data_IF_904597667768
#
_entry.id   IF_904597667768
#
_cell.length_a   1.000
_cell.length_b   1.000
_cell.length_c   1.000
_cell.angle_alpha   90.00
_cell.angle_beta   90.00
_cell.angle_gamma   90.00
#
_symmetry.space_group_name_H-M   'P 1'
#
loop_
_entity.id
_entity.type
_entity.pdbx_description
1 polymer ?
#
# COMPACT_ATOMS: atom_id res chain seq x y z
N UNK A 1 17.40 0.33 -74.31
CA UNK A 1 16.15 0.65 -74.40
C UNK A 1 15.54 0.26 -72.89
N UNK A 2 15.94 0.50 -71.99
CA UNK A 2 15.35 1.73 -70.97
C UNK A 2 13.72 1.20 -70.94
N UNK A 3 13.19 0.84 -69.17
CA UNK A 3 12.16 0.98 -68.68
C UNK A 3 11.11 -0.11 -68.99
N UNK A 4 10.43 -0.88 -68.35
CA UNK A 4 9.69 -0.09 -67.09
C UNK A 4 9.38 -1.94 -66.26
N UNK A 5 9.59 -2.26 -65.21
CA UNK A 5 8.59 -1.88 -63.57
C UNK A 5 9.24 -2.75 -62.37
N UNK A 6 9.59 -1.73 -62.04
CA UNK A 6 10.21 -1.69 -60.33
C UNK A 6 8.70 -0.98 -59.99
N UNK A 7 7.70 -1.86 -59.07
CA UNK A 7 6.66 -1.50 -58.29
C UNK A 7 6.16 -2.93 -57.98
N UNK A 8 6.27 -4.06 -56.58
CA UNK A 8 5.04 -4.53 -56.08
C UNK A 8 5.94 -5.26 -54.95
N UNK A 9 7.29 -5.53 -54.60
CA UNK A 9 7.24 -6.55 -53.98
C UNK A 9 8.12 -6.03 -52.17
N UNK A 10 7.80 -4.48 -52.12
CA UNK A 10 8.05 -4.18 -50.74
C UNK A 10 7.09 -3.57 -49.76
N UNK A 11 5.48 -3.75 -50.04
CA UNK A 11 4.35 -3.32 -49.01
C UNK A 11 4.13 -4.93 -48.17
N UNK A 12 4.75 -5.88 -48.25
CA UNK A 12 4.03 -7.33 -47.52
C UNK A 12 4.83 -7.83 -46.63
N UNK A 13 6.05 -7.19 -46.39
CA UNK A 13 7.06 -7.43 -45.34
C UNK A 13 7.15 -6.83 -44.38
N UNK A 14 6.98 -5.08 -44.27
CA UNK A 14 6.37 -4.24 -42.92
C UNK A 14 5.25 -4.49 -41.96
N UNK A 15 4.12 -5.26 -42.56
CA UNK A 15 2.85 -5.34 -41.89
C UNK A 15 2.68 -6.52 -41.46
N UNK A 16 3.43 -7.81 -42.03
CA UNK A 16 3.49 -9.12 -41.24
C UNK A 16 4.13 -8.98 -39.77
N UNK A 17 5.67 -7.76 -40.08
CA UNK A 17 6.40 -8.35 -38.61
C UNK A 17 6.29 -6.90 -37.73
N UNK A 18 5.20 -6.05 -38.01
CA UNK A 18 3.92 -5.67 -36.91
C UNK A 18 3.05 -6.02 -36.26
N UNK A 19 2.44 -7.10 -36.95
CA UNK A 19 1.11 -7.90 -36.44
C UNK A 19 1.88 -9.09 -35.53
N UNK A 20 3.17 -9.67 -35.67
CA UNK A 20 3.56 -10.64 -35.25
C UNK A 20 4.10 -9.92 -33.80
N UNK A 21 4.17 -8.76 -33.63
CA UNK A 21 4.71 -7.96 -32.08
C UNK A 21 3.61 -7.71 -31.45
N UNK A 22 2.34 -7.83 -32.09
CA UNK A 22 1.15 -7.68 -30.98
C UNK A 22 0.32 -9.31 -31.22
N UNK A 23 0.70 -10.15 -31.85
CA UNK A 23 0.55 -11.50 -31.72
C UNK A 23 1.41 -12.20 -30.84
N UNK A 24 2.59 -11.90 -30.14
CA UNK A 24 2.82 -13.27 -29.21
C UNK A 24 2.49 -13.30 -28.25
N UNK A 25 1.78 -14.15 -27.73
CA UNK A 25 1.14 -14.26 -26.57
C UNK A 25 1.95 -14.00 -24.89
N UNK A 26 1.09 -13.05 -24.48
CA UNK A 26 1.83 -13.33 -23.24
C UNK A 26 2.12 -13.87 -22.34
N UNK A 27 3.62 -14.82 -22.84
CA UNK A 27 4.11 -16.13 -22.27
C UNK A 27 5.07 -16.19 -21.41
N UNK A 28 4.85 -14.63 -20.62
CA UNK A 28 5.30 -14.42 -19.52
C UNK A 28 4.25 -15.37 -18.50
N UNK A 29 5.38 -16.29 -17.96
CA UNK A 29 4.80 -17.49 -16.65
C UNK A 29 3.90 -16.41 -15.79
N UNK A 30 2.79 -16.84 -15.94
CA UNK A 30 1.77 -16.41 -14.73
C UNK A 30 2.46 -16.84 -13.21
N UNK A 31 3.38 -16.38 -12.87
CA UNK A 31 3.84 -16.64 -11.58
C UNK A 31 2.52 -17.09 -10.51
N UNK A 32 2.15 -18.42 -10.13
CA UNK A 32 0.85 -18.56 -8.91
C UNK A 32 2.07 -18.86 -7.91
N UNK A 33 1.05 -17.60 -7.01
CA UNK A 33 1.55 -17.30 -5.88
C UNK A 33 0.63 -17.80 -4.77
N UNK A 34 0.60 -18.34 -3.86
CA UNK A 34 -0.52 -18.41 -2.78
C UNK A 34 -1.10 -17.02 -2.51
N UNK A 35 -2.28 -17.24 -2.15
CA UNK A 35 -2.87 -16.50 -1.98
C UNK A 35 -4.44 -16.94 -1.31
N UNK A 36 -4.92 -16.12 -0.42
CA UNK A 36 -6.14 -16.07 0.52
C UNK A 36 -7.37 -15.96 -0.66
N UNK A 37 -8.25 -17.22 -0.98
CA UNK A 37 -9.26 -16.71 -1.70
C UNK A 37 -10.35 -15.99 -1.04
N UNK A 38 -11.01 -15.26 -1.47
CA UNK A 38 -12.29 -14.31 -1.42
C UNK A 38 -13.28 -14.96 -0.49
N UNK A 39 -13.42 -16.04 -0.05
CA UNK A 39 -14.26 -17.09 0.51
C UNK A 39 -13.53 -16.86 2.04
N UNK A 40 -12.49 -16.83 2.01
CA UNK A 40 -11.36 -17.12 3.43
C UNK A 40 -10.79 -16.05 3.81
N UNK A 41 -11.31 -14.45 3.28
CA UNK A 41 -10.78 -13.36 3.27
C UNK A 41 -11.31 -13.02 5.14
N UNK A 42 -12.81 -12.81 5.76
CA UNK A 42 -13.22 -12.53 6.46
C UNK A 42 -12.56 -13.74 7.80
N UNK A 43 -12.27 -14.66 7.65
CA UNK A 43 -11.59 -15.77 8.61
C UNK A 43 -10.23 -15.24 8.58
N UNK A 44 -9.51 -14.89 7.89
CA UNK A 44 -7.54 -14.38 7.77
C UNK A 44 -7.82 -13.08 8.87
N UNK A 45 -8.64 -12.28 8.94
CA UNK A 45 -8.28 -11.17 9.25
C UNK A 45 -8.28 -11.03 10.77
N UNK A 46 -7.45 -10.52 11.45
CA UNK A 46 -7.07 -10.34 12.92
C UNK A 46 -8.45 -9.09 13.35
N UNK A 47 -9.29 -9.40 14.19
CA UNK A 47 -10.21 -8.50 14.75
C UNK A 47 -8.96 -8.13 16.08
N UNK A 48 -8.94 -7.07 15.85
CA UNK A 48 -8.40 -5.92 16.98
C UNK A 48 -8.73 -4.24 16.60
N UNK A 49 -9.03 -3.82 17.76
CA UNK A 49 -9.43 -2.64 18.32
C UNK A 49 -8.24 -1.53 18.47
N UNK A 50 -8.41 -0.37 18.63
CA UNK A 50 -7.66 0.55 19.32
C UNK A 50 -7.18 0.35 20.95
N UNK A 51 -6.81 0.19 21.55
CA UNK A 51 -6.80 0.43 23.04
C UNK A 51 -7.24 1.52 23.34
N UNK A 52 -7.23 2.94 22.73
CA UNK A 52 -7.97 4.20 22.98
C UNK A 52 -9.47 4.14 22.24
N UNK A 53 -9.74 3.30 21.60
CA UNK A 53 -11.11 3.74 20.81
C UNK A 53 -12.24 2.57 21.75
N UNK A 54 -13.23 4.03 21.81
CA UNK A 54 -14.64 3.73 22.55
C UNK A 54 -15.86 3.90 21.20
N UNK A 55 -16.87 2.55 21.43
CA UNK A 55 -18.13 3.02 20.07
C UNK A 55 -19.24 2.61 21.49
N UNK A 56 -20.18 3.76 20.96
CA UNK A 56 -21.24 3.85 21.62
C UNK A 56 -22.37 2.36 20.70
N UNK A 57 -22.17 2.06 19.52
CA UNK A 57 -23.01 1.11 18.86
C UNK A 57 -23.20 -0.13 19.48
N UNK A 58 -24.33 -0.87 19.54
CA UNK A 58 -24.75 -1.95 20.33
C UNK A 58 -23.90 -3.00 19.73
N UNK A 59 -24.11 -3.23 18.30
CA UNK A 59 -24.03 -4.20 17.38
C UNK A 59 -22.70 -4.03 16.77
N UNK A 60 -22.00 -5.36 16.49
CA UNK A 60 -20.65 -5.74 15.80
C UNK A 60 -21.03 -5.01 14.40
N UNK A 61 -19.97 -4.63 13.73
CA UNK A 61 -20.37 -3.99 11.85
C UNK A 61 -19.89 -5.78 11.51
N UNK A 62 -20.75 -5.70 10.13
CA UNK A 62 -20.90 -7.31 9.31
C UNK A 62 -20.25 -6.31 8.15
N UNK A 63 -19.19 -7.47 7.39
CA UNK A 63 -18.39 -7.26 6.59
C UNK A 63 -18.40 -8.76 5.94
N UNK A 64 -19.74 -9.14 5.57
CA UNK A 64 -19.99 -10.02 4.18
C UNK A 64 -19.88 -9.10 3.44
N UNK A 65 -21.30 -8.44 3.09
CA UNK A 65 -21.66 -7.43 2.36
C UNK A 65 -20.44 -6.69 1.28
N UNK A 66 -19.57 -6.07 2.16
CA UNK A 66 -18.43 -5.48 1.99
C UNK A 66 -17.53 -6.53 1.19
N UNK A 67 -17.32 -7.61 1.68
CA UNK A 67 -16.39 -8.32 0.50
C UNK A 67 -16.72 -8.84 -0.54
N UNK A 68 -18.51 -9.42 -0.17
CA UNK A 68 -19.12 -9.70 -1.59
C UNK A 68 -19.58 -8.92 -2.45
N UNK A 69 -19.47 -7.16 -2.52
CA UNK A 69 -19.17 -6.55 -3.23
C UNK A 69 -18.60 -6.46 -4.62
N UNK A 70 -18.80 -6.31 -5.28
CA UNK A 70 -18.46 -6.88 -6.57
C UNK A 70 -17.75 -5.50 -7.23
N UNK A 71 -18.17 -4.71 -7.09
CA UNK A 71 -18.18 -3.51 -7.45
C UNK A 71 -16.72 -2.69 -7.12
N UNK A 72 -16.54 -1.94 -8.31
CA UNK A 72 -15.03 -1.41 -8.24
C UNK A 72 -15.02 -0.04 -8.28
N UNK A 73 -14.19 1.22 -7.55
CA UNK A 73 -14.35 2.08 -6.92
C UNK A 73 -12.92 3.06 -7.98
N UNK A 74 -14.21 3.63 -9.15
CA UNK A 74 -13.22 4.29 -10.45
C UNK A 74 -12.74 5.62 -9.42
N UNK A 75 -11.45 6.13 -9.75
CA UNK A 75 -10.68 7.63 -9.50
C UNK A 75 -11.30 8.45 -10.00
N UNK A 76 -12.49 8.70 -10.62
CA UNK A 76 -13.32 9.65 -11.54
C UNK A 76 -14.69 9.88 -10.83
N UNK A 77 -15.11 8.99 -10.66
CA UNK A 77 -16.26 8.89 -9.64
C UNK A 77 -16.56 9.09 -8.59
N UNK A 78 -15.64 10.59 -8.20
CA UNK A 78 -15.73 10.96 -6.58
C UNK A 78 -15.15 12.52 -6.46
N UNK A 79 -15.99 13.10 -7.02
CA UNK A 79 -16.98 14.68 -6.50
C UNK A 79 -17.36 14.51 -5.70
N UNK A 80 -17.04 15.18 -4.10
CA UNK A 80 -17.71 14.77 -2.70
C UNK A 80 -16.73 16.13 -1.49
N UNK A 81 -17.31 17.12 -0.85
CA UNK A 81 -16.79 17.87 0.27
C UNK A 81 -16.72 16.59 1.20
N UNK A 82 -15.68 15.94 1.12
CA UNK A 82 -15.49 14.99 2.26
C UNK A 82 -15.75 15.59 3.82
N UNK A 83 -15.96 16.94 3.93
CA UNK A 83 -15.86 17.77 5.24
C UNK A 83 -17.18 17.37 6.12
N UNK A 84 -17.68 18.31 5.31
CA UNK A 84 -19.35 18.02 6.24
C UNK A 84 -20.86 17.39 6.16
N UNK A 85 -20.33 16.80 5.31
CA UNK A 85 -21.03 15.71 4.93
C UNK A 85 -20.79 14.14 5.57
N UNK A 86 -19.63 13.21 6.25
CA UNK A 86 -19.45 12.17 6.22
C UNK A 86 -18.66 11.75 7.74
N UNK A 87 -18.90 13.18 8.35
CA UNK A 87 -18.39 12.78 10.00
C UNK A 87 -16.89 12.60 10.29
N UNK A 88 -16.15 13.13 9.22
CA UNK A 88 -14.41 13.21 9.77
C UNK A 88 -14.35 13.53 10.74
N UNK A 89 -13.14 13.41 11.89
CA UNK A 89 -13.28 13.88 12.87
C UNK A 89 -11.56 14.41 12.28
N UNK A 90 -11.64 15.35 13.05
CA UNK A 90 -9.58 16.16 13.13
C UNK A 90 -8.81 15.11 13.04
N UNK A 91 -7.56 15.48 12.11
CA UNK A 91 -6.57 14.57 12.05
C UNK A 91 -6.93 13.33 11.04
N UNK A 92 -8.18 13.10 10.54
CA UNK A 92 -8.61 12.06 9.60
C UNK A 92 -9.17 10.69 10.22
N UNK A 93 -9.31 10.78 11.26
CA UNK A 93 -10.05 9.91 12.30
C UNK A 93 -11.57 9.41 11.78
N UNK A 94 -11.68 8.49 11.49
CA UNK A 94 -13.36 7.92 10.84
C UNK A 94 -13.33 6.22 11.98
N UNK A 95 -15.05 6.84 12.68
CA UNK A 95 -15.39 5.35 13.01
C UNK A 95 -16.71 4.96 12.59
N UNK A 96 -17.49 4.17 12.25
CA UNK A 96 -19.08 4.26 11.99
C UNK A 96 -19.69 4.33 13.38
N UNK A 97 -20.75 4.85 13.42
CA UNK A 97 -21.78 5.12 14.18
C UNK A 97 -22.89 4.27 14.62
N UNK A 98 -23.24 3.27 13.42
CA UNK A 98 -23.93 2.49 13.02
C UNK A 98 -23.62 0.93 14.09
N UNK A 99 -22.37 0.95 13.41
CA UNK A 99 -22.18 -0.30 14.59
C UNK A 99 -20.74 -0.46 14.44
N UNK A 100 -20.48 -1.24 15.58
CA UNK A 100 -19.04 -0.96 16.32
C UNK A 100 -17.86 -1.80 15.19
N UNK A 101 -17.24 -1.17 14.69
CA UNK A 101 -15.96 -1.60 14.05
C UNK A 101 -15.20 -2.30 14.86
N UNK A 102 -14.87 -4.13 13.97
CA UNK A 102 -13.87 -4.76 14.50
C UNK A 102 -12.48 -4.71 13.97
N UNK A 103 -12.26 -3.72 13.95
CA UNK A 103 -10.91 -3.58 12.82
C UNK A 103 -10.50 -1.89 13.02
N UNK A 104 -9.93 -1.65 13.80
CA UNK A 104 -8.68 -0.49 13.87
C UNK A 104 -7.26 -0.43 13.56
N UNK A 105 -7.26 0.56 12.60
CA UNK A 105 -6.17 0.89 11.51
C UNK A 105 -5.72 2.12 11.36
N UNK A 106 -4.52 2.11 11.57
CA UNK A 106 -3.58 3.34 11.25
C UNK A 106 -3.18 3.35 9.83
N UNK A 107 -3.17 4.33 8.41
CA UNK A 107 -2.59 4.10 7.39
C UNK A 107 -1.58 5.50 7.65
N UNK A 108 -0.60 4.82 6.93
CA UNK A 108 1.18 5.59 7.47
C UNK A 108 1.44 5.88 5.62
N UNK A 109 1.61 7.16 5.47
CA UNK A 109 1.44 7.60 4.28
C UNK A 109 3.15 8.49 4.21
N UNK A 110 3.77 7.88 3.83
CA UNK A 110 5.05 8.64 3.76
C UNK A 110 5.08 9.69 2.51
N UNK A 111 5.87 11.06 2.81
CA UNK A 111 5.03 12.01 1.87
C UNK A 111 6.48 13.45 1.31
N UNK A 112 6.57 13.74 0.61
CA UNK A 112 7.38 14.99 -0.07
C UNK A 112 6.73 15.49 -1.48
N UNK A 113 6.28 16.94 -1.49
CA UNK A 113 6.02 17.85 -2.62
C UNK A 113 5.48 17.08 -3.62
N UNK A 114 3.72 16.14 -3.02
CA UNK A 114 3.35 15.81 -4.26
C UNK A 114 1.63 16.09 -4.05
N UNK A 115 1.06 17.52 -3.86
CA UNK A 115 0.05 17.75 -2.75
C UNK A 115 -0.78 17.25 -3.42
N UNK A 116 -0.86 17.05 -5.32
CA UNK A 116 -1.53 16.42 -6.37
C UNK A 116 -2.39 15.18 -5.91
N UNK A 117 -1.11 14.60 -5.76
CA UNK A 117 -1.13 13.19 -5.82
C UNK A 117 -2.29 12.93 -3.83
N UNK A 118 -1.35 13.64 -2.98
CA UNK A 118 -2.57 13.75 -1.85
C UNK A 118 -3.89 14.28 -1.80
N UNK A 119 -4.22 15.28 -2.74
CA UNK A 119 -5.61 15.42 -2.71
C UNK A 119 -5.86 14.36 -2.95
N UNK A 120 -5.91 13.65 -4.25
CA UNK A 120 -6.39 12.57 -4.91
C UNK A 120 -6.69 11.05 -4.17
N UNK A 121 -5.53 11.06 -3.08
CA UNK A 121 -5.36 10.05 -2.36
C UNK A 121 -6.41 10.08 -1.33
N UNK A 122 -6.54 11.69 -0.34
CA UNK A 122 -7.42 11.73 0.35
C UNK A 122 -8.68 11.59 0.32
N UNK A 123 -8.95 12.28 -0.78
CA UNK A 123 -10.82 11.34 -1.79
C UNK A 123 -11.07 10.42 -1.85
N UNK A 124 -9.79 9.16 -2.29
CA UNK A 124 -9.94 8.07 -2.58
C UNK A 124 -10.25 6.94 -1.38
N UNK A 125 -9.18 7.36 -0.81
CA UNK A 125 -9.42 6.11 0.70
C UNK A 125 -10.03 6.72 1.90
N UNK A 126 -10.65 8.07 1.63
CA UNK A 126 -12.10 8.31 2.75
C UNK A 126 -13.32 7.77 2.40
N UNK A 127 -13.20 7.65 1.09
CA UNK A 127 -14.55 6.70 0.29
C UNK A 127 -14.72 5.79 0.51
N UNK A 128 -13.20 5.04 0.31
CA UNK A 128 -12.98 3.87 0.64
C UNK A 128 -13.21 3.02 1.57
N UNK A 129 -12.61 3.49 2.17
CA UNK A 129 -12.52 3.21 3.67
C UNK A 129 -13.46 3.30 4.30
N UNK A 130 -14.83 4.63 4.58
CA UNK A 130 -15.62 4.25 5.25
C UNK A 130 -16.63 3.24 4.67
N UNK A 131 -16.45 3.13 3.35
CA UNK A 131 -17.09 2.31 3.14
C UNK A 131 -16.95 0.45 3.35
N UNK A 132 -15.77 0.47 4.28
CA UNK A 132 -15.54 -0.42 4.67
C UNK A 132 -15.80 -1.12 6.21
N UNK A 133 -16.69 0.03 6.83
CA UNK A 133 -16.94 0.22 7.93
C UNK A 133 -15.98 -0.48 9.34
N UNK A 134 -14.88 0.35 8.82
CA UNK A 134 -13.37 0.07 9.61
C UNK A 134 -13.14 1.56 10.63
N UNK A 135 -12.63 0.94 11.93
CA UNK A 135 -11.88 2.40 12.19
C UNK A 135 -10.68 2.61 12.18
N UNK A 136 -10.39 4.09 11.31
CA UNK A 136 -9.07 4.41 11.15
C UNK A 136 -8.77 5.59 11.18
N UNK A 137 -7.51 6.13 11.06
CA UNK A 137 -6.75 7.61 11.27
C UNK A 137 -5.80 7.07 9.70
N UNK A 138 -5.71 8.65 9.31
CA UNK A 138 -5.01 8.50 8.12
C UNK A 138 -3.67 9.65 8.76
N UNK A 139 -2.23 9.10 8.14
CA UNK A 139 -0.91 9.74 9.10
C UNK A 139 -0.06 10.00 7.85
N UNK A 140 -0.19 11.15 7.49
CA UNK A 140 1.05 11.92 6.53
C UNK A 140 2.31 12.26 7.13
N UNK A 141 3.12 11.46 6.74
CA UNK A 141 4.62 11.67 7.22
C UNK A 141 5.62 12.50 6.01
N UNK A 142 5.71 14.02 6.05
CA UNK A 142 6.31 14.72 5.43
C UNK A 142 7.94 15.02 5.79
N UNK A 143 8.58 14.66 5.08
CA UNK A 143 10.37 15.11 4.89
C UNK A 143 10.01 16.66 4.58
N UNK A 144 10.96 17.40 5.59
CA UNK A 144 10.58 18.74 5.06
C UNK A 144 12.05 19.09 4.80
N UNK A 145 13.06 18.50 5.05
CA UNK A 145 14.77 18.92 5.11
C UNK A 145 14.84 18.24 3.29
N UNK A 146 15.93 18.77 3.03
CA UNK A 146 16.76 18.82 2.07
C UNK A 146 17.62 17.46 1.68
N UNK A 147 17.39 16.63 2.35
CA UNK A 147 18.47 14.83 2.16
C UNK A 147 17.20 14.10 1.16
N UNK A 148 17.89 13.02 0.47
CA UNK A 148 17.03 12.25 -0.33
C UNK A 148 15.78 12.04 0.59
N UNK A 149 14.88 11.55 -0.24
CA UNK A 149 13.30 11.28 0.32
C UNK A 149 13.86 9.74 0.62
N UNK A 150 13.96 9.58 2.04
CA UNK A 150 13.96 8.22 2.58
C UNK A 150 12.25 8.02 3.12
N UNK A 151 11.95 6.88 1.97
CA UNK A 151 10.18 6.40 2.35
C UNK A 151 10.28 5.22 3.77
N UNK A 152 11.43 4.48 3.76
CA UNK A 152 11.23 3.81 5.09
C UNK A 152 11.12 4.70 6.71
N UNK A 153 11.71 5.28 6.41
CA UNK A 153 12.36 6.27 7.93
C UNK A 153 11.43 6.87 8.04
N UNK A 154 10.22 7.88 6.85
CA UNK A 154 9.47 8.39 7.40
C UNK A 154 8.17 6.96 7.75
N UNK A 155 7.59 5.80 7.27
CA UNK A 155 7.32 5.48 7.19
C UNK A 155 7.12 4.47 8.79
N UNK A 156 8.72 4.23 9.55
CA UNK A 156 9.04 4.24 10.81
C UNK A 156 7.99 5.02 11.68
N UNK A 157 8.36 6.16 11.59
CA UNK A 157 8.24 7.53 12.13
C UNK A 157 6.53 7.24 12.33
N UNK A 158 5.97 7.35 10.96
CA UNK A 158 4.58 7.12 11.23
C UNK A 158 3.66 5.76 12.14
N UNK A 159 4.73 5.07 11.83
CA UNK A 159 4.07 3.44 12.43
C UNK A 159 4.32 3.51 13.93
N UNK A 160 5.38 4.48 14.58
CA UNK A 160 6.10 4.42 15.96
C UNK A 160 4.81 5.60 16.70
N UNK A 161 4.33 6.84 15.85
CA UNK A 161 3.55 7.25 16.60
C UNK A 161 2.24 6.81 16.49
N UNK A 162 1.46 5.85 15.30
CA UNK A 162 0.14 5.39 15.56
C UNK A 162 -0.10 3.95 16.57
N UNK A 163 1.66 3.41 16.72
CA UNK A 163 1.55 1.99 17.50
C UNK A 163 0.99 3.47 18.88
N UNK A 164 2.17 4.09 19.25
CA UNK A 164 1.80 5.31 20.88
C UNK A 164 0.35 5.14 20.96
N UNK A 165 -0.54 5.55 19.48
CA UNK A 165 -1.81 6.02 19.88
C UNK A 165 -2.94 4.59 20.52
N UNK A 166 -2.10 3.66 20.18
CA UNK A 166 -2.74 1.97 20.52
C UNK A 166 -3.72 1.81 19.47
N UNK A 167 -3.05 2.04 17.75
CA UNK A 167 -3.22 1.08 16.46
C UNK A 167 -2.65 0.04 16.43
N UNK A 168 -3.59 -1.57 16.64
CA UNK A 168 -3.14 -2.80 16.66
C UNK A 168 -2.49 -2.46 15.11
N UNK A 169 -3.01 -2.08 14.39
CA UNK A 169 -3.11 -2.47 12.72
C UNK A 169 -2.49 -1.47 12.31
N UNK A 170 -1.03 -1.61 11.25
CA UNK A 170 -0.47 -0.69 11.01
C UNK A 170 -0.70 -0.95 9.07
N UNK A 171 -1.14 0.47 8.32
CA UNK A 171 -1.07 0.36 6.90
C UNK A 171 -0.01 0.97 6.59
N UNK A 172 0.86 0.63 5.82
CA UNK A 172 2.08 0.92 5.10
C UNK A 172 2.08 1.16 3.90
N UNK A 173 1.97 2.77 3.42
CA UNK A 173 0.99 3.02 1.90
C UNK A 173 1.70 4.26 1.52
N UNK A 174 1.78 3.78 0.07
CA UNK A 174 2.50 4.94 -1.27
C UNK A 174 1.39 5.23 -1.57
N UNK A 175 1.29 7.30 -1.36
CA UNK A 175 0.46 7.82 -1.49
C UNK A 175 0.00 7.82 -3.05
N UNK A 176 0.51 7.08 -4.27
CA UNK A 176 -0.34 6.71 -5.42
C UNK A 176 -0.58 5.77 -5.70
N UNK A 177 -0.58 5.03 -4.86
CA UNK A 177 -1.67 3.79 -5.37
C UNK A 177 -3.02 4.33 -4.48
N UNK A 178 -4.21 3.69 -5.42
CA UNK A 178 -5.90 3.37 -5.07
C UNK A 178 -6.67 2.21 -5.41
N UNK A 179 -6.29 1.76 -3.79
CA UNK A 179 -7.56 0.33 -4.40
C UNK A 179 -8.68 0.09 -4.66
N UNK A 180 -8.95 -0.59 -5.33
CA UNK A 180 -10.17 -0.65 -6.54
C UNK A 180 -11.12 -1.43 -5.90
N UNK A 181 -11.15 -2.47 -5.11
CA UNK A 181 -11.89 -3.42 -4.31
C UNK A 181 -12.17 -3.42 -3.10
N UNK A 182 -13.53 -3.16 -2.86
CA UNK A 182 -14.19 -2.99 -1.34
C UNK A 182 -13.86 -4.46 -0.09
N UNK A 183 -13.67 -5.46 -1.09
CA UNK A 183 -13.30 -6.76 -0.80
C UNK A 183 -11.77 -6.83 0.14
N UNK A 184 -10.91 -6.05 -0.64
CA UNK A 184 -9.45 -5.71 0.14
C UNK A 184 -9.99 -4.72 1.04
N UNK A 185 -10.18 -5.37 1.91
CA UNK A 185 -10.40 -4.69 3.58
C UNK A 185 -9.04 -4.45 4.37
N UNK A 186 -9.06 -2.92 4.61
CA UNK A 186 -7.87 -2.47 5.00
C UNK A 186 -7.98 -2.37 6.55
N UNK A 187 -7.76 -3.93 6.80
CA UNK A 187 -6.94 -4.71 7.92
C UNK A 187 -6.25 -5.72 8.37
N UNK A 188 -5.24 -5.73 9.11
CA UNK A 188 -4.64 -6.84 9.06
C UNK A 188 -5.31 -7.92 9.25
N UNK A 189 -4.44 -8.82 9.14
CA UNK A 189 -4.30 -10.65 9.15
C UNK A 189 -3.09 -10.95 10.30
N UNK A 190 -3.26 -11.87 10.57
CA UNK A 190 -2.37 -12.89 11.82
C UNK A 190 -0.77 -12.94 11.12
N UNK A 191 -0.51 -12.79 9.38
CA UNK A 191 0.79 -12.70 9.10
C UNK A 191 0.64 -11.21 8.42
N UNK A 192 1.57 -11.06 8.07
CA UNK A 192 1.88 -9.30 7.08
C UNK A 192 1.53 -9.60 5.82
N UNK A 193 0.72 -8.54 5.07
CA UNK A 193 -0.17 -8.85 3.95
C UNK A 193 0.60 -7.88 2.78
N UNK A 194 1.21 -8.36 2.00
CA UNK A 194 0.91 -7.30 0.48
C UNK A 194 -0.34 -7.31 -0.09
N UNK A 195 -0.95 -6.02 -0.14
CA UNK A 195 -2.20 -5.71 -0.53
C UNK A 195 -2.12 -5.25 -2.27
N UNK A 196 -1.39 -4.30 -2.35
CA UNK A 196 -0.93 -4.16 -3.95
C UNK A 196 -0.51 -4.79 -4.56
N UNK A 197 -0.83 -6.16 -4.50
CA UNK A 197 0.14 -7.73 -5.32
C UNK A 197 -0.52 -7.43 -6.82
N UNK A 198 -1.64 -6.51 -6.96
CA UNK A 198 -2.32 -6.72 -8.76
C UNK A 198 -2.20 -5.35 -8.72
N UNK A 199 -1.53 -4.47 -9.98
CA UNK A 199 -1.29 -3.05 -10.59
C UNK A 199 -1.58 -3.20 -12.08
N UNK A 200 -2.64 -2.32 -12.30
CA UNK A 200 -2.46 -1.77 -13.57
C UNK A 200 -1.17 -1.57 -14.55
N UNK A 201 -0.83 -0.55 -14.28
CA UNK A 201 0.50 -0.69 -14.46
C UNK A 201 1.51 -1.98 -14.77
N UNK A 202 1.67 -2.99 -14.02
CA UNK A 202 2.22 -3.97 -14.03
C UNK A 202 1.57 -5.23 -14.60
N UNK A 203 0.48 -4.80 -15.75
CA UNK A 203 -0.36 -5.33 -16.16
C UNK A 203 -0.73 -6.90 -15.43
N UNK A 204 -1.11 -6.69 -14.25
CA UNK A 204 -1.61 -7.31 -13.14
C UNK A 204 -0.66 -8.50 -12.54
N UNK A 205 0.68 -8.76 -12.82
CA UNK A 205 1.62 -9.25 -13.28
C UNK A 205 2.56 -9.07 -11.35
N UNK A 206 2.85 -10.01 -10.25
CA UNK A 206 3.92 -9.93 -9.66
C UNK A 206 5.23 -9.70 -9.94
N UNK A 207 6.16 -8.74 -10.18
CA UNK A 207 7.11 -8.60 -10.58
C UNK A 207 8.81 -9.97 -9.86
N UNK A 208 8.20 -10.44 -8.80
CA UNK A 208 8.40 -11.17 -8.17
C UNK A 208 7.97 -11.67 -6.90
N UNK A 209 8.12 -13.27 -6.63
CA UNK A 209 6.71 -13.52 -5.53
C UNK A 209 7.65 -12.51 -4.06
N UNK A 210 9.24 -12.23 -4.03
CA UNK A 210 9.31 -11.79 -2.39
C UNK A 210 9.13 -10.29 -2.76
N UNK A 211 8.25 -9.67 -3.29
CA UNK A 211 8.15 -7.78 -3.25
C UNK A 211 7.02 -7.89 -2.45
N UNK A 212 7.23 -7.48 -1.16
CA UNK A 212 7.12 -6.39 0.03
C UNK A 212 6.88 -4.85 -0.20
N UNK A 213 6.36 -4.11 -1.30
CA UNK A 213 5.99 -2.82 -1.51
C UNK A 213 4.93 -2.64 -1.91
N UNK A 214 4.90 -0.94 -2.13
CA UNK A 214 3.31 -0.73 -2.22
C UNK A 214 2.79 -0.27 -0.73
N UNK A 215 1.90 -0.76 -0.94
CA UNK A 215 0.93 -1.25 0.30
C UNK A 215 0.76 -2.39 0.70
N UNK A 216 1.09 -2.60 2.42
CA UNK A 216 0.99 -3.65 3.36
C UNK A 216 0.54 -3.64 4.49
N UNK A 217 -0.50 -4.51 5.12
CA UNK A 217 -0.48 -4.52 6.33
C UNK A 217 0.43 -5.32 7.09
N UNK A 218 0.86 -4.74 8.48
CA UNK A 218 1.17 -5.57 9.70
C UNK A 218 0.47 -5.02 10.97
N UNK A 219 1.06 -6.23 11.75
CA UNK A 219 0.01 -5.73 13.11
C UNK A 219 1.44 -5.22 13.56
N UNK A 220 0.94 -3.80 14.89
CA UNK A 220 1.87 -3.35 15.64
C UNK A 220 2.92 -4.41 16.65
N UNK A 221 2.36 -5.13 16.87
CA UNK A 221 3.16 -6.55 17.75
C UNK A 221 4.22 -6.71 16.55
N UNK A 222 4.27 -7.49 15.09
CA UNK A 222 5.15 -8.04 14.06
C UNK A 222 5.89 -7.03 14.00
N UNK A 223 5.70 -5.65 13.78
CA UNK A 223 6.38 -4.43 13.01
C UNK A 223 7.78 -4.24 13.70
N UNK A 224 7.01 -4.13 15.68
CA UNK A 224 8.15 -4.25 16.51
C UNK A 224 8.83 -5.38 16.57
N UNK A 225 8.15 -6.76 16.51
CA UNK A 225 9.70 -8.01 16.37
C UNK A 225 10.10 -7.60 15.36
N UNK A 226 10.22 -7.37 14.35
CA UNK A 226 11.47 -7.16 13.38
C UNK A 226 11.86 -5.49 13.34
N UNK A 227 11.90 -4.96 14.13
CA UNK A 227 12.60 -4.08 14.53
C UNK A 227 12.45 -2.79 13.58
N UNK A 228 11.40 -3.00 12.68
CA UNK A 228 10.97 -1.85 11.47
C UNK A 228 11.26 -2.06 10.37
N UNK A 229 11.45 -0.91 9.46
CA UNK A 229 12.13 -0.95 9.02
C UNK A 229 13.44 -0.07 8.60
N UNK A 230 14.85 -0.55 7.60
CA UNK A 230 16.02 0.14 7.58
C UNK A 230 15.55 1.74 7.46
N UNK A 231 16.52 2.47 8.25
CA UNK A 231 16.49 4.02 8.19
C UNK A 231 17.57 4.53 7.22
N UNK A 232 18.42 3.62 6.22
CA UNK A 232 19.09 3.87 6.08
C UNK A 232 18.83 4.37 3.99
N UNK A 233 17.97 3.88 3.63
CA UNK A 233 17.52 4.04 2.16
C UNK A 233 17.61 5.27 1.47
N UNK A 234 18.26 6.22 1.75
CA UNK A 234 17.99 7.79 1.63
C UNK A 234 18.58 7.89 -0.39
N UNK A 235 17.15 7.87 -1.33
CA UNK A 235 16.93 8.26 -2.41
C UNK A 235 17.72 6.56 -3.41
N UNK A 236 17.68 5.98 -2.47
CA UNK A 236 18.07 4.59 -2.89
C UNK A 236 16.85 2.85 -3.39
N UNK A 237 16.34 2.21 -3.58
CA UNK A 237 15.46 1.17 -3.63
C UNK A 237 16.29 0.34 -3.30
N UNK A 238 15.58 -0.49 -2.91
CA UNK A 238 15.87 -1.59 -1.55
C UNK A 238 15.12 -1.90 -0.42
N UNK A 239 14.62 -1.20 0.05
CA UNK A 239 13.57 -0.52 1.53
C UNK A 239 12.65 -2.09 1.78
N UNK A 240 11.84 -2.07 0.09
CA UNK A 240 10.90 -2.91 -0.11
C UNK A 240 11.39 -4.42 0.24
N UNK A 241 12.59 -5.12 -0.39
CA UNK A 241 13.36 -6.06 -0.24
C UNK A 241 14.14 -6.72 1.27
N UNK A 242 14.08 -5.10 1.81
CA UNK A 242 14.78 -5.32 2.89
C UNK A 242 14.13 -5.70 4.21
N UNK A 243 12.80 -4.42 3.96
CA UNK A 243 11.94 -5.54 4.75
C UNK A 243 11.30 -6.49 4.58
N UNK A 244 10.69 -7.32 3.44
CA UNK A 244 10.98 -8.69 2.98
C UNK A 244 11.84 -9.89 3.84
N UNK A 245 13.18 -9.30 3.61
CA UNK A 245 14.20 -10.21 4.42
C UNK A 245 14.20 -10.05 5.82
N UNK A 246 13.55 -9.03 6.63
CA UNK A 246 13.39 -8.70 8.25
C UNK A 246 12.11 -9.68 8.56
N UNK A 247 11.07 -10.09 7.75
CA UNK A 247 9.69 -10.44 8.04
C UNK A 247 10.21 -11.79 7.99
N UNK A 248 11.37 -12.22 7.16
CA UNK A 248 11.37 -13.81 6.89
C UNK A 248 12.37 -14.43 7.88
N UNK A 249 13.35 -13.34 8.59
CA UNK A 249 14.40 -14.27 9.33
C UNK A 249 13.54 -13.78 10.77
N UNK A 250 12.58 -13.37 11.38
CA UNK A 250 11.99 -13.47 12.20
C UNK A 250 10.67 -14.50 11.95
N UNK A 251 11.05 -15.97 11.03
CA UNK A 251 10.19 -16.85 11.03
C UNK A 251 8.56 -16.49 11.04
N UNK A 252 8.04 -14.93 10.58
CA UNK A 252 7.07 -14.45 9.48
C UNK A 252 7.03 -14.79 8.19
N UNK A 253 5.19 -15.31 7.88
CA UNK A 253 5.55 -15.59 6.65
C UNK A 253 4.86 -14.03 6.13
N UNK A 254 5.16 -13.85 4.63
CA UNK A 254 4.19 -12.82 4.09
C UNK A 254 2.86 -13.72 3.42
N UNK A 255 1.19 -12.86 3.24
CA UNK A 255 -0.02 -13.26 2.55
C UNK A 255 -0.54 -12.43 1.58
N UNK A 256 -1.18 -12.72 0.97
CA UNK A 256 -1.78 -11.84 -0.06
C UNK A 256 -3.10 -12.41 -0.11
N UNK A 257 -4.52 -11.49 -0.44
CA UNK A 257 -5.05 -12.03 -1.16
C UNK A 257 -5.37 -11.96 -2.52
N UNK A 258 -5.93 -13.15 -2.87
CA UNK A 258 -6.37 -13.42 -4.18
C UNK A 258 -6.49 -11.58 -5.30
N UNK A 259 -5.61 -12.31 -6.51
CA UNK A 259 -4.85 -10.92 -7.28
C UNK A 259 -5.98 -10.16 -7.73
N UNK A 260 -7.35 -10.41 -8.08
CA UNK A 260 -8.44 -10.02 -8.20
C UNK A 260 -9.06 -8.98 -7.34
N UNK A 261 -8.82 -9.44 -6.80
CA UNK A 261 -9.36 -8.30 -4.99
C UNK A 261 -8.16 -7.32 -4.34
N UNK A 262 -7.20 -7.76 -4.73
CA UNK A 262 -5.79 -7.20 -4.45
C UNK A 262 -5.82 -5.90 -5.81
N UNK A 263 -6.20 -5.16 -6.39
CA UNK A 263 -6.32 -4.77 -7.44
C UNK A 263 -6.16 -3.21 -7.04
N UNK A 264 -5.25 -2.29 -7.91
CA UNK A 264 -4.74 -0.73 -7.49
C UNK A 264 -4.59 0.07 -8.97
N UNK A 265 -5.10 1.02 -8.53
CA UNK A 265 -4.77 2.09 -9.62
C UNK A 265 -3.69 2.88 -8.99
N UNK A 266 -2.50 3.23 -9.77
CA UNK A 266 -1.94 3.82 -10.16
C UNK A 266 -1.65 5.44 -10.44
N UNK A 267 -2.14 6.22 -9.97
CA UNK A 267 -2.09 7.76 -10.02
C UNK A 267 -0.69 8.05 -11.01
N UNK A 268 -0.67 8.80 -12.16
CA UNK A 268 0.38 8.60 -12.97
C UNK A 268 1.72 9.28 -12.23
N UNK A 269 2.64 8.54 -12.43
CA UNK A 269 3.93 8.13 -12.01
C UNK A 269 4.80 8.97 -12.61
N UNK A 270 5.84 9.39 -12.10
CA UNK A 270 6.83 10.60 -12.77
C UNK A 270 7.87 9.12 -12.99
N UNK A 271 7.69 8.21 -13.89
CA UNK A 271 8.99 7.70 -14.29
C UNK A 271 8.78 6.07 -14.21
N UNK A 272 9.70 5.08 -14.60
CA UNK A 272 9.71 3.77 -14.19
C UNK A 272 10.75 3.57 -13.46
N UNK A 273 10.64 3.14 -12.09
CA UNK A 273 11.35 2.65 -11.11
C UNK A 273 11.94 1.18 -12.27
N UNK A 274 13.56 0.59 -12.12
CA UNK A 274 13.92 -0.44 -12.46
C UNK A 274 13.89 -1.51 -11.29
N UNK A 275 13.02 -2.22 -10.89
CA UNK A 275 12.96 -3.39 -10.07
C UNK A 275 13.69 -4.23 -9.96
N UNK A 276 14.99 -4.10 -9.62
CA UNK A 276 15.65 -5.26 -9.11
C UNK A 276 16.20 -5.64 -7.78
N UNK A 277 15.72 -7.27 -8.18
CA UNK A 277 15.68 -7.99 -6.73
C UNK A 277 17.37 -7.39 -6.02
N UNK A 278 17.39 -7.42 -4.69
CA UNK A 278 18.23 -7.67 -4.06
C UNK A 278 18.84 -8.82 -3.99
N UNK A 279 19.93 -9.59 -3.93
CA UNK A 279 20.67 -10.47 -4.27
C UNK A 279 21.89 -10.62 -2.33
N UNK A 280 20.95 -11.08 -1.52
CA UNK A 280 21.56 -10.95 -0.41
C UNK A 280 20.71 -12.51 0.47
N UNK A 281 21.49 -13.00 1.72
CA UNK A 281 21.06 -14.47 2.27
C UNK A 281 20.42 -13.71 3.67
N UNK A 282 18.98 -14.28 3.88
CA UNK A 282 18.23 -13.99 4.62
C UNK A 282 19.41 -13.78 6.50
N UNK A 283 20.32 -14.41 6.59
CA UNK A 283 21.07 -14.94 7.79
C UNK A 283 21.54 -13.53 8.39
N UNK A 284 22.08 -12.99 7.16
CA UNK A 284 22.91 -11.50 7.89
C UNK A 284 21.95 -10.33 7.69
N UNK A 285 20.65 -10.42 7.59
CA UNK A 285 19.84 -9.66 7.37
C UNK A 285 18.95 -9.50 9.04
N UNK A 286 19.10 -10.56 9.48
CA UNK A 286 18.67 -10.42 11.32
C UNK A 286 20.12 -10.25 11.88
N UNK A 287 21.27 -10.09 11.73
CA UNK A 287 21.98 -9.19 12.39
C UNK A 287 22.28 -7.46 11.92
N UNK A 288 21.93 -7.02 10.87
CA UNK A 288 22.03 -5.86 10.40
C UNK A 288 20.25 -5.65 10.67
N UNK A 289 19.45 -6.40 11.14
CA UNK A 289 17.79 -5.28 11.32
C UNK A 289 17.94 -4.82 12.54
N UNK A 290 18.81 -5.85 13.53
CA UNK A 290 19.05 -5.11 15.15
C UNK A 290 19.86 -3.52 15.22
N UNK A 291 20.81 -3.71 13.93
CA UNK A 291 21.63 -2.19 14.39
C UNK A 291 21.06 -0.84 14.01
N UNK A 292 19.81 -1.52 12.85
CA UNK A 292 19.21 -0.24 12.50
C UNK A 292 17.95 -0.69 12.10
N UNK A 293 16.95 0.32 12.41
CA UNK A 293 15.36 0.45 12.46
C UNK A 293 15.23 0.94 13.77
N UNK A 294 13.62 0.62 14.10
CA UNK A 294 12.85 1.22 15.72
C UNK A 294 13.76 1.73 16.10
N UNK A 295 14.64 1.07 16.84
CA UNK A 295 15.77 1.01 17.80
C UNK A 295 16.36 2.40 17.68
N UNK A 296 16.44 2.75 16.39
CA UNK A 296 18.13 3.44 16.17
C UNK A 296 17.11 4.65 14.71
N UNK A 297 15.64 5.11 15.31
CA UNK A 297 15.09 6.06 14.61
C UNK A 297 15.44 7.35 15.20
N UNK A 298 15.86 8.07 14.74
CA UNK A 298 16.39 9.58 14.84
C UNK A 298 15.90 10.39 13.66
N UNK A 299 15.16 11.37 14.23
CA UNK A 299 14.68 12.71 13.60
C UNK A 299 14.55 13.76 14.88
N UNK A 300 14.33 14.79 14.24
CA UNK A 300 13.33 16.10 14.47
C UNK A 300 12.08 16.27 14.09
N UNK A 301 11.06 16.33 14.95
CA UNK A 301 9.94 16.89 15.06
C UNK A 301 9.65 18.19 14.54
N UNK A 302 9.17 18.41 13.19
CA UNK A 302 8.94 19.93 13.44
C UNK A 302 7.76 20.56 13.33
N UNK A 303 6.80 19.58 13.25
CA UNK A 303 5.13 20.15 13.77
C UNK A 303 4.74 18.78 13.78
N UNK A 304 3.61 18.82 14.80
CA UNK A 304 2.24 17.32 14.39
C UNK A 304 1.23 18.62 14.54
N UNK A 305 0.37 18.45 13.25
CA UNK A 305 -0.92 19.18 13.05
C UNK A 305 -2.38 17.91 12.57
N UNK A 306 -3.07 18.63 13.04
CA UNK A 306 -4.32 17.89 12.84
C UNK A 306 -5.39 18.68 12.04
N UNK A 307 -5.21 17.93 10.75
CA UNK A 307 -6.16 18.59 9.61
C UNK A 307 -7.52 17.98 9.85
N UNK A 308 -8.28 18.59 8.91
CA UNK A 308 -9.56 17.49 9.01
C UNK A 308 -9.57 16.21 8.52
N UNK A 309 -8.63 16.14 7.44
CA UNK A 309 -8.66 14.94 6.81
C UNK A 309 -7.69 14.03 6.83
N UNK A 310 -6.45 14.27 7.46
CA UNK A 310 -5.36 13.35 8.21
C UNK A 310 -4.56 13.93 9.26
N UNK A 311 -3.82 13.42 9.76
CA UNK A 311 -2.97 13.64 10.79
C UNK A 311 -0.96 13.92 10.32
N UNK A 312 -1.10 15.31 10.05
CA UNK A 312 0.06 15.55 9.67
C UNK A 312 1.54 15.51 10.58
N UNK A 313 2.63 14.71 10.17
CA UNK A 313 3.96 14.55 11.08
C UNK A 313 4.77 15.43 10.01
N UNK A 314 5.49 16.79 10.40
CA UNK A 314 6.38 16.78 9.75
C UNK A 314 7.90 17.16 10.01
N UNK A 315 8.49 16.23 9.54
CA UNK A 315 10.10 16.05 10.33
C UNK A 315 11.37 16.43 9.48
N UNK A 316 12.58 16.48 10.09
CA UNK A 316 13.78 16.40 9.51
C UNK A 316 14.34 15.40 10.01
N UNK A 317 15.05 14.75 8.88
CA UNK A 317 15.47 13.48 8.73
C UNK A 317 17.06 13.20 9.18
#
# INVERSE_FOLDING_TARGET
MRHVSKKKAVCFGLVAGSLILFLRPNNMPRQNYEYIKKESILESLKVAQGFNFSSTALANCDYYDVVNDDTSLMVGDLDGDLEEGHKIKEGGEYAPLECKPKYSTAIIVPYRDRAEHLRGFLVHMHTFLRRQHIHYRIYVVEQVDTHPFNRAKLLNVGAKAAMNAGYPCLILHDVDLLPLKLANIYACTSLPRHMSSNTYKLRFMLPYHNQLGGVIAILSEDYKAINGMSNKYYGTSGDNDDLFFRVEANNLKMCRFDPTVSMYHILSSDGSVEIKPLKEEPGIFKDLMWKDGLNTLEYTEVATVLHPLFTHIMIDT
#
